data_IF_026285132872
#
_entry.id   IF_026285132872
#
_cell.length_a   1.000
_cell.length_b   1.000
_cell.length_c   1.000
_cell.angle_alpha   90.00
_cell.angle_beta   90.00
_cell.angle_gamma   90.00
#
_symmetry.space_group_name_H-M   'P 1'
#
loop_
_entity.id
_entity.type
_entity.pdbx_description
1 polymer ?
#
# COMPACT_ATOMS: atom_id res chain seq x y z
N UNK A 1 -28.22 -0.54 -0.45
CA UNK A 1 -27.69 0.90 -0.83
C UNK A 1 -26.32 0.45 -1.46
N UNK A 2 -25.92 0.48 -1.98
CA UNK A 2 -24.44 0.36 -2.91
C UNK A 2 -23.54 1.61 -2.14
N UNK A 3 -22.92 0.93 -1.01
CA UNK A 3 -21.79 1.98 -0.42
C UNK A 3 -20.97 2.31 -1.24
N UNK A 4 -21.19 3.73 -1.56
CA UNK A 4 -19.87 4.49 -2.07
C UNK A 4 -18.87 4.21 -2.45
N UNK A 5 -17.51 3.06 -2.69
CA UNK A 5 -16.54 3.32 -2.56
C UNK A 5 -15.72 4.79 -2.97
N UNK A 6 -15.96 5.75 -2.89
CA UNK A 6 -15.78 7.37 -3.64
C UNK A 6 -15.68 8.37 -2.74
N UNK A 7 -15.49 7.46 -1.41
CA UNK A 7 -14.99 8.62 0.33
C UNK A 7 -14.01 7.75 0.60
N UNK A 8 -12.93 8.39 1.43
CA UNK A 8 -12.49 7.37 2.89
C UNK A 8 -13.37 6.80 3.76
N UNK A 9 -12.70 5.66 3.76
CA UNK A 9 -13.23 4.77 5.02
C UNK A 9 -12.99 4.61 6.59
N UNK A 10 -13.82 5.68 7.22
CA UNK A 10 -13.59 6.06 8.88
C UNK A 10 -12.69 4.98 9.89
N UNK A 11 -13.43 3.56 9.18
CA UNK A 11 -12.87 2.71 10.19
C UNK A 11 -12.31 1.70 9.22
N UNK A 12 -11.27 0.47 9.79
CA UNK A 12 -11.29 -0.83 9.19
C UNK A 12 -12.58 -1.61 9.48
N UNK A 13 -13.09 -1.25 10.29
CA UNK A 13 -14.48 -2.32 9.86
C UNK A 13 -15.85 -1.87 8.98
N UNK A 14 -15.62 -0.50 8.66
CA UNK A 14 -16.14 0.25 7.50
C UNK A 14 -15.64 -0.52 6.13
N UNK A 15 -14.93 -0.57 6.06
CA UNK A 15 -14.13 -1.31 4.96
C UNK A 15 -14.49 -2.68 4.54
N UNK A 16 -14.57 -3.34 5.80
CA UNK A 16 -14.80 -4.85 5.48
C UNK A 16 -16.30 -4.86 5.66
N UNK A 17 -17.39 -4.21 5.90
CA UNK A 17 -19.31 -3.80 6.24
C UNK A 17 -18.78 -3.63 4.39
N UNK A 18 -18.50 -2.23 3.78
CA UNK A 18 -18.66 -2.19 2.80
C UNK A 18 -18.06 -3.39 1.43
N UNK A 19 -17.39 -4.27 1.91
CA UNK A 19 -17.13 -5.53 0.93
C UNK A 19 -18.32 -6.94 0.81
N UNK A 20 -18.91 -6.93 2.57
CA UNK A 20 -19.39 -8.29 2.86
C UNK A 20 -20.97 -7.47 1.88
N UNK A 21 -21.56 -5.96 2.06
CA UNK A 21 -22.49 -5.26 1.77
C UNK A 21 -22.62 -5.41 0.15
N UNK A 22 -21.07 -5.91 0.04
CA UNK A 22 -21.41 -5.67 -1.90
C UNK A 22 -21.46 -6.90 -2.29
N UNK A 23 -21.56 -8.11 -1.42
CA UNK A 23 -21.65 -9.30 -1.51
C UNK A 23 -20.88 -10.20 -1.95
N UNK A 24 -19.51 -9.93 -1.64
CA UNK A 24 -18.18 -10.51 -1.49
C UNK A 24 -17.85 -10.96 -0.17
N UNK A 25 -17.73 -12.33 -0.30
CA UNK A 25 -16.99 -13.13 1.33
C UNK A 25 -15.18 -13.30 0.96
N UNK A 26 -14.96 -12.16 1.73
CA UNK A 26 -13.26 -12.07 1.91
C UNK A 26 -13.00 -13.62 2.70
N UNK A 27 -11.72 -13.63 1.57
CA UNK A 27 -10.65 -14.83 2.22
C UNK A 27 -10.07 -14.33 3.51
N UNK A 28 -9.57 -14.37 4.73
CA UNK A 28 -8.91 -14.22 5.63
C UNK A 28 -7.57 -14.93 5.40
N UNK A 29 -6.60 -14.24 4.81
CA UNK A 29 -5.05 -14.46 4.90
C UNK A 29 -4.33 -14.84 6.15
N UNK A 30 -4.55 -14.02 6.66
CA UNK A 30 -4.13 -13.72 8.34
C UNK A 30 -4.49 -13.13 9.09
N UNK A 31 -3.74 -12.43 10.42
CA UNK A 31 -4.74 -11.19 11.57
C UNK A 31 -3.27 -10.50 11.44
N UNK A 32 -3.74 -9.42 11.95
CA UNK A 32 -2.35 -7.88 12.49
C UNK A 32 -2.48 -8.57 13.96
N UNK A 33 -0.83 -7.91 14.57
CA UNK A 33 -1.39 -8.39 15.92
C UNK A 33 -2.05 -7.81 16.62
N UNK A 34 -3.37 -7.09 16.48
CA UNK A 34 -4.52 -7.10 16.85
C UNK A 34 -5.67 -7.67 17.12
N UNK A 35 -5.76 -8.50 15.93
CA UNK A 35 -5.96 -10.14 15.80
C UNK A 35 -7.42 -9.80 14.33
N UNK A 36 -7.17 -7.91 13.87
CA UNK A 36 -7.94 -7.75 13.10
C UNK A 36 -7.61 -9.03 11.50
N UNK A 37 -8.59 -9.51 10.86
CA UNK A 37 -8.28 -10.00 9.76
C UNK A 37 -7.40 -9.04 8.79
N UNK A 38 -6.89 -9.64 8.02
CA UNK A 38 -6.61 -9.82 6.63
C UNK A 38 -7.02 -10.35 5.65
N UNK A 39 -7.52 -9.47 4.35
CA UNK A 39 -8.38 -10.30 3.56
C UNK A 39 -7.76 -10.25 2.19
N UNK A 40 -7.92 -10.89 1.70
CA UNK A 40 -8.09 -11.17 0.07
C UNK A 40 -9.42 -11.20 -0.52
N UNK A 41 -10.27 -11.02 -1.35
CA UNK A 41 -11.38 -10.89 -2.41
C UNK A 41 -11.23 -11.44 -3.99
N UNK A 42 -11.04 -12.44 -4.29
CA UNK A 42 -11.75 -13.47 -5.41
C UNK A 42 -12.73 -12.73 -6.12
N UNK A 43 -12.47 -12.40 -7.22
CA UNK A 43 -13.65 -12.01 -8.17
C UNK A 43 -12.56 -12.29 -9.60
N UNK A 44 -13.22 -11.42 -10.84
CA UNK A 44 -13.24 -11.93 -12.27
C UNK A 44 -13.52 -12.90 -12.61
N UNK A 45 -12.83 -13.76 -13.60
CA UNK A 45 -12.80 -14.98 -14.22
C UNK A 45 -12.07 -15.99 -13.56
N UNK A 46 -11.98 -17.37 -13.95
CA UNK A 46 -10.91 -18.46 -13.83
C UNK A 46 -10.17 -18.75 -14.10
N UNK A 47 -9.43 -17.97 -15.85
CA UNK A 47 -8.58 -18.26 -16.29
C UNK A 47 -7.41 -17.50 -15.50
N UNK A 48 -5.70 -18.38 -15.82
CA UNK A 48 -4.75 -18.21 -15.41
C UNK A 48 -3.99 -17.68 -16.58
N UNK A 49 -2.83 -16.46 -16.30
CA UNK A 49 -2.40 -16.53 -15.16
C UNK A 49 -3.51 -15.64 -14.37
N UNK A 50 -3.42 -15.12 -13.20
CA UNK A 50 -4.20 -14.54 -11.95
C UNK A 50 -4.22 -13.18 -11.86
N UNK A 51 -4.78 -12.48 -11.88
CA UNK A 51 -4.11 -10.77 -11.34
C UNK A 51 -4.07 -10.30 -10.19
N UNK A 52 -3.10 -9.48 -9.31
CA UNK A 52 -3.04 -9.09 -7.92
C UNK A 52 -3.68 -7.89 -7.73
N UNK A 53 -4.48 -6.89 -6.88
CA UNK A 53 -4.31 -5.92 -6.74
C UNK A 53 -3.84 -5.78 -5.05
N UNK A 54 -3.62 -4.43 -5.12
CA UNK A 54 -3.12 -4.52 -3.39
C UNK A 54 -3.07 -2.95 -3.05
N UNK A 55 -3.50 -2.52 -2.30
CA UNK A 55 -3.44 -1.33 -1.15
C UNK A 55 -3.35 -1.44 -0.07
N UNK A 56 -3.19 -0.02 0.37
CA UNK A 56 -3.14 -0.20 2.05
C UNK A 56 -2.20 -0.61 2.83
N UNK A 57 -0.70 -0.59 2.48
CA UNK A 57 0.22 -0.19 2.80
C UNK A 57 0.43 0.83 4.40
N UNK A 58 0.32 1.95 3.42
CA UNK A 58 0.31 3.17 4.34
C UNK A 58 -1.30 3.60 4.68
N UNK A 59 -1.55 3.76 5.91
CA UNK A 59 -3.08 4.03 6.31
C UNK A 59 -3.29 5.18 5.74
N UNK A 60 -2.78 6.54 5.33
CA UNK A 60 -3.26 7.66 4.86
C UNK A 60 -3.24 7.48 3.24
N UNK A 61 -2.95 6.44 2.70
CA UNK A 61 -3.21 6.21 1.23
C UNK A 61 -4.76 5.87 0.51
N UNK A 62 -5.92 6.50 1.34
CA UNK A 62 -7.07 5.93 1.09
C UNK A 62 -7.73 6.10 -0.02
N UNK A 63 -6.96 6.58 -0.80
CA UNK A 63 -7.96 6.62 -2.37
C UNK A 63 -7.40 5.24 -2.92
N UNK A 64 -6.20 5.10 -2.94
CA UNK A 64 -5.75 3.60 -3.30
C UNK A 64 -6.46 2.38 -2.70
N UNK A 65 -7.48 2.60 -1.67
CA UNK A 65 -8.23 1.23 -0.63
C UNK A 65 -9.67 2.26 -1.01
N UNK A 66 -9.75 2.55 -1.69
CA UNK A 66 -10.78 3.15 -2.66
C UNK A 66 -11.17 2.36 -3.78
N UNK A 67 -9.90 2.74 -4.22
CA UNK A 67 -10.03 2.37 -5.93
C UNK A 67 -9.82 0.98 -5.39
N UNK A 68 -9.23 0.16 -5.19
CA UNK A 68 -9.24 -1.27 -4.60
C UNK A 68 -10.70 -2.00 -4.38
N UNK A 69 -10.87 -1.85 -3.40
CA UNK A 69 -12.51 -1.79 -3.13
C UNK A 69 -13.01 -1.69 -4.02
N UNK A 70 -13.32 -0.47 -4.78
CA UNK A 70 -14.10 -0.41 -6.27
C UNK A 70 -13.85 -1.41 -7.35
N UNK A 71 -12.99 -1.45 -7.58
CA UNK A 71 -11.71 -2.92 -8.38
C UNK A 71 -12.49 -3.83 -8.67
N UNK A 72 -12.76 -4.16 -7.21
CA UNK A 72 -13.37 -5.75 -7.25
C UNK A 72 -14.53 -6.41 -8.00
N UNK A 73 -15.50 -4.77 -8.29
CA UNK A 73 -16.78 -5.16 -9.01
C UNK A 73 -16.52 -4.63 -10.04
N UNK A 74 -15.57 -3.66 -10.74
CA UNK A 74 -15.74 -3.34 -12.02
C UNK A 74 -14.57 -3.05 -12.83
N UNK A 75 -13.69 -4.51 -12.69
CA UNK A 75 -12.84 -4.93 -13.64
C UNK A 75 -13.16 -5.92 -13.90
N UNK A 76 -13.67 -5.82 -15.38
CA UNK A 76 -14.33 -6.73 -16.09
C UNK A 76 -12.91 -7.83 -16.75
N UNK A 77 -12.86 -8.80 -16.80
CA UNK A 77 -11.66 -9.86 -17.56
C UNK A 77 -12.16 -11.06 -16.91
N UNK A 78 -11.96 -12.07 -17.88
CA UNK A 78 -11.94 -13.58 -17.64
C UNK A 78 -10.89 -14.37 -16.99
N UNK A 79 -9.77 -13.59 -16.62
CA UNK A 79 -8.85 -13.69 -15.73
C UNK A 79 -9.07 -13.80 -13.66
N UNK A 80 -8.62 -14.70 -13.24
CA UNK A 80 -8.58 -14.21 -11.25
C UNK A 80 -8.26 -13.26 -10.99
N UNK A 81 -8.83 -12.66 -10.15
CA UNK A 81 -8.49 -11.29 -9.99
C UNK A 81 -8.50 -11.39 -8.06
N UNK A 82 -7.63 -10.64 -7.59
CA UNK A 82 -7.30 -11.23 -6.08
C UNK A 82 -7.21 -9.76 -5.76
N UNK A 83 -7.50 -9.32 -4.89
CA UNK A 83 -7.53 -7.94 -4.16
C UNK A 83 -7.04 -7.96 -2.72
N UNK A 84 -6.18 -7.20 -2.45
CA UNK A 84 -5.83 -6.76 -0.97
C UNK A 84 -6.35 -5.08 -0.72
N UNK A 85 -7.35 -4.69 -0.41
CA UNK A 85 -8.05 -3.51 -0.58
C UNK A 85 -7.39 -3.05 0.92
N UNK A 86 -6.86 -3.52 2.27
CA UNK A 86 -5.71 -2.54 2.73
C UNK A 86 -4.62 -3.85 3.40
N UNK A 87 -3.92 -3.50 3.11
CA UNK A 87 -2.81 -4.23 4.46
C UNK A 87 -2.42 -3.72 5.90
N UNK A 88 -2.51 -2.68 6.45
CA UNK A 88 -2.38 -2.12 7.34
C UNK A 88 -3.81 -1.85 8.27
N UNK A 89 -4.24 -3.21 9.13
CA UNK A 89 -5.81 -2.72 9.94
C UNK A 89 -5.58 -1.67 11.05
N UNK A 90 -4.60 -1.58 11.86
CA UNK A 90 -4.43 -0.78 12.92
C UNK A 90 -4.48 0.29 12.28
N UNK A 91 -3.18 0.71 11.59
CA UNK A 91 -2.79 2.06 10.87
C UNK A 91 -3.86 3.09 10.15
N UNK A 92 -4.65 2.17 9.90
CA UNK A 92 -6.08 3.01 9.26
C UNK A 92 -6.97 3.17 10.36
N UNK A 93 -7.27 2.31 11.44
CA UNK A 93 -7.80 2.38 12.64
C UNK A 93 -7.63 4.07 13.49
N UNK A 94 -6.46 4.10 13.18
CA UNK A 94 -5.63 5.32 13.61
C UNK A 94 -4.83 5.60 14.43
N UNK A 95 -4.40 6.70 15.39
CA UNK A 95 -3.26 6.84 15.89
C UNK A 95 -3.80 6.35 17.96
N UNK A 96 -5.26 6.81 17.61
CA UNK A 96 -5.94 6.77 19.11
C UNK A 96 -6.29 5.04 19.85
N UNK A 97 -6.69 4.52 18.05
CA UNK A 97 -6.64 3.01 18.43
C UNK A 97 -5.42 2.93 18.21
N UNK A 98 -4.24 2.87 17.86
CA UNK A 98 -3.35 2.17 17.64
C UNK A 98 -2.48 2.61 19.16
N UNK A 99 -2.86 3.73 19.92
CA UNK A 99 -2.34 4.02 21.28
C UNK A 99 -3.04 2.94 22.39
N UNK A 100 -4.78 2.83 22.32
CA UNK A 100 -5.25 1.89 23.07
C UNK A 100 -5.05 0.53 22.96
N UNK A 101 -4.41 0.29 22.10
CA UNK A 101 -3.70 -1.26 21.97
C UNK A 101 -2.50 -1.40 22.95
N UNK A 102 -1.93 -0.36 23.53
CA UNK A 102 -1.01 -0.56 24.69
C UNK A 102 -1.45 0.17 26.07
N UNK A 103 -2.48 0.93 25.94
CA UNK A 103 -3.11 1.89 27.12
C UNK A 103 -4.65 1.27 27.52
N UNK A 104 -5.09 -0.07 27.26
CA UNK A 104 -6.05 -0.67 27.66
C UNK A 104 -7.21 0.29 27.44
N UNK A 105 -7.11 1.48 27.08
CA UNK A 105 -8.52 1.79 26.28
C UNK A 105 -7.78 3.36 25.19
N UNK A 106 -8.55 3.54 24.17
CA UNK A 106 -8.36 4.27 23.24
C UNK A 106 -8.19 5.75 24.04
N UNK A 107 -7.13 6.34 24.13
CA UNK A 107 -7.48 8.26 24.45
C UNK A 107 -7.98 8.80 23.50
N UNK A 108 -8.56 10.38 24.09
CA UNK A 108 -9.28 10.88 23.59
C UNK A 108 -8.11 11.78 23.16
N UNK A 109 -7.97 11.92 21.91
CA UNK A 109 -6.93 13.00 21.22
C UNK A 109 -7.64 14.47 20.47
N UNK A 110 -7.50 15.41 21.01
CA UNK A 110 -8.20 16.51 20.66
C UNK A 110 -6.63 17.10 19.06
N UNK A 111 -6.23 16.39 18.70
CA UNK A 111 -4.77 16.83 18.06
C UNK A 111 -4.14 16.24 17.86
N UNK A 112 -2.65 16.62 17.31
CA UNK A 112 -1.10 16.21 17.42
C UNK A 112 -0.75 16.75 18.21
N UNK A 113 -1.17 17.75 18.76
CA UNK A 113 -0.54 18.39 19.90
C UNK A 113 -0.41 17.58 21.24
N UNK A 114 -1.81 16.75 21.66
CA UNK A 114 -2.19 16.24 22.86
C UNK A 114 -1.05 14.54 22.67
N UNK A 115 -0.28 14.21 21.25
CA UNK A 115 0.55 13.12 21.30
C UNK A 115 1.33 13.18 22.40
N UNK A 116 2.19 14.15 21.67
CA UNK A 116 3.62 14.61 22.98
C UNK A 116 3.54 14.44 24.20
N UNK A 117 2.32 15.14 24.84
CA UNK A 117 2.02 14.64 26.62
C UNK A 117 2.05 13.97 27.08
N UNK A 118 0.89 12.77 26.21
CA UNK A 118 0.61 11.90 26.79
C UNK A 118 1.34 10.91 26.53
N UNK A 119 2.50 10.67 24.86
CA UNK A 119 3.80 9.35 25.02
C UNK A 119 4.54 9.85 26.17
N UNK A 120 4.90 11.07 26.87
CA UNK A 120 5.45 11.46 27.80
C UNK A 120 4.94 11.18 29.38
N UNK A 121 3.82 11.35 29.59
CA UNK A 121 3.31 10.67 31.10
C UNK A 121 2.45 9.08 31.22
N UNK A 122 2.77 8.41 29.99
CA UNK A 122 2.19 7.11 29.83
C UNK A 122 2.99 5.76 29.32
N UNK A 123 4.08 6.63 28.48
CA UNK A 123 5.20 5.76 28.40
C UNK A 123 6.79 5.73 29.03
N UNK A 124 7.69 4.89 28.94
CA UNK A 124 8.87 5.09 28.84
C UNK A 124 9.53 5.91 27.61
N UNK A 125 10.40 7.63 27.82
CA UNK A 125 10.71 8.41 27.18
C UNK A 125 11.92 7.61 26.70
N UNK A 126 11.89 7.36 25.56
CA UNK A 126 13.51 6.61 24.91
C UNK A 126 14.26 7.82 24.31
N UNK A 127 13.63 9.21 23.87
CA UNK A 127 14.31 9.81 23.07
C UNK A 127 13.40 10.90 23.15
N UNK A 128 14.08 11.98 23.25
CA UNK A 128 13.36 13.39 23.50
C UNK A 128 14.38 14.73 22.67
N UNK A 129 13.98 15.42 21.77
CA UNK A 129 14.45 16.56 20.89
C UNK A 129 14.18 17.01 19.97
N UNK A 130 13.45 18.53 20.62
CA UNK A 130 12.83 19.86 20.19
C UNK A 130 11.71 19.21 20.20
N UNK A 131 10.62 19.48 19.28
CA UNK A 131 9.00 18.40 19.28
C UNK A 131 9.08 16.24 18.76
N UNK A 132 10.28 16.04 19.04
CA UNK A 132 10.40 14.30 18.76
C UNK A 132 10.39 13.92 19.85
N UNK A 133 9.54 13.32 20.64
CA UNK A 133 9.27 12.11 21.31
C UNK A 133 9.31 10.93 20.67
N UNK A 134 10.14 9.91 21.23
CA UNK A 134 9.78 8.85 21.23
C UNK A 134 9.24 7.82 22.63
N UNK A 135 8.41 7.26 22.66
CA UNK A 135 8.07 6.50 23.50
C UNK A 135 7.55 4.98 23.82
N UNK A 136 8.16 4.19 24.21
CA UNK A 136 7.89 2.52 24.56
C UNK A 136 6.63 2.52 25.26
N UNK A 137 5.38 2.50 25.19
CA UNK A 137 4.31 2.15 25.72
C UNK A 137 4.04 0.35 25.38
N UNK A 138 4.21 -0.60 26.25
CA UNK A 138 3.28 -2.18 26.39
C UNK A 138 4.47 -2.39 24.94
N UNK A 139 4.10 -3.30 24.12
CA UNK A 139 5.17 -4.00 23.52
C UNK A 139 5.41 -2.83 21.96
N UNK A 140 4.48 -1.77 22.02
CA UNK A 140 4.82 -0.74 21.07
C UNK A 140 5.72 0.32 21.01
N UNK A 141 6.26 0.80 20.13
CA UNK A 141 6.96 2.27 20.18
C UNK A 141 5.63 3.45 19.07
N UNK A 142 6.27 4.51 20.04
CA UNK A 142 5.06 5.69 19.42
C UNK A 142 5.63 6.93 19.35
N UNK A 143 5.96 7.56 18.42
CA UNK A 143 6.50 8.81 18.10
C UNK A 143 5.71 10.09 17.06
N UNK A 144 6.04 11.60 17.70
CA UNK A 144 5.20 12.58 17.15
C UNK A 144 5.16 12.93 16.13
N UNK A 145 6.28 12.03 14.78
CA UNK A 145 7.18 12.32 13.67
C UNK A 145 7.44 10.75 13.24
N UNK A 146 7.59 11.21 11.76
CA UNK A 146 8.17 10.36 10.91
C UNK A 146 9.14 10.38 11.57
N UNK A 147 10.10 8.61 11.33
CA UNK A 147 11.66 8.75 11.95
C UNK A 147 12.66 8.03 10.17
N UNK A 148 11.43 7.51 9.38
CA UNK A 148 11.46 6.34 8.37
C UNK A 148 13.28 7.25 7.89
N UNK A 149 14.29 6.40 7.28
CA UNK A 149 15.47 6.46 6.95
C UNK A 149 16.19 7.32 8.31
N UNK A 150 15.71 8.40 9.25
CA UNK A 150 16.26 9.52 10.24
C UNK A 150 17.57 8.43 10.39
N UNK A 151 19.14 9.19 11.01
CA UNK A 151 19.75 8.78 11.77
C UNK A 151 19.18 8.16 13.24
N UNK A 152 19.27 6.37 13.31
CA UNK A 152 19.23 6.07 14.99
C UNK A 152 20.27 6.38 16.08
N UNK A 153 19.71 6.33 16.82
CA UNK A 153 20.85 6.71 17.96
C UNK A 153 20.21 5.47 18.93
N UNK A 154 21.30 5.30 20.18
CA UNK A 154 20.98 4.15 21.11
C UNK A 154 19.82 4.01 21.80
N UNK A 155 18.68 4.70 21.69
CA UNK A 155 17.16 4.70 22.10
C UNK A 155 16.41 3.64 21.17
N UNK A 156 17.14 3.06 19.59
CA UNK A 156 16.75 2.03 18.57
C UNK A 156 16.54 0.81 19.17
N UNK A 157 17.64 0.01 20.23
CA UNK A 157 18.07 -1.27 20.95
C UNK A 157 16.93 -1.56 21.37
N UNK A 158 16.09 -0.94 22.04
CA UNK A 158 15.08 -0.96 22.95
C UNK A 158 13.37 -1.32 22.17
N UNK A 159 13.63 -0.92 20.49
CA UNK A 159 12.88 -0.97 19.84
C UNK A 159 13.00 -1.84 18.74
N UNK A 160 13.91 -2.58 18.37
CA UNK A 160 14.40 -3.67 17.81
C UNK A 160 13.35 -5.02 17.64
N UNK A 161 12.93 -4.78 16.51
CA UNK A 161 11.83 -6.37 15.86
C UNK A 161 10.03 -5.86 16.39
N UNK A 162 10.17 -4.61 16.98
CA UNK A 162 9.10 -3.82 17.33
C UNK A 162 8.22 -3.03 15.79
N UNK A 163 6.80 -2.70 16.31
CA UNK A 163 6.45 -1.53 15.26
C UNK A 163 6.52 -0.26 15.95
N UNK A 164 6.72 0.83 15.12
CA UNK A 164 6.64 2.24 15.58
C UNK A 164 5.23 2.85 14.93
N UNK A 165 4.38 3.30 16.29
CA UNK A 165 3.89 4.52 15.22
C UNK A 165 3.60 5.81 15.55
N UNK A 166 3.47 6.47 14.42
CA UNK A 166 2.73 8.06 14.77
C UNK A 166 2.13 8.39 13.92
N UNK A 167 1.47 9.80 14.63
CA UNK A 167 0.25 10.73 13.82
C UNK A 167 0.69 10.89 11.84
N UNK A 168 -0.56 10.50 11.57
CA UNK A 168 -0.18 11.05 9.77
C UNK A 168 -1.57 11.97 9.94
N UNK A 169 -0.56 13.15 9.54
CA UNK A 169 -1.07 14.25 8.68
C UNK A 169 -2.09 14.06 7.76
N UNK A 170 -3.14 13.64 7.45
CA UNK A 170 -3.84 14.21 6.83
C UNK A 170 -5.12 15.14 7.04
N UNK A 171 -6.20 15.79 6.50
CA UNK A 171 -7.30 16.51 6.81
C UNK A 171 -8.67 15.59 6.43
N UNK A 172 -8.89 15.51 7.98
CA UNK A 172 -9.79 15.02 8.17
C UNK A 172 -10.16 13.41 9.10
N UNK A 173 -8.78 12.20 8.98
CA UNK A 173 -8.36 11.44 9.91
C UNK A 173 -7.29 11.48 10.41
N UNK A 174 -7.07 10.79 11.36
CA UNK A 174 -5.83 10.86 12.69
C UNK A 174 -5.68 9.46 12.10
N UNK A 175 -4.77 9.60 11.09
CA UNK A 175 -4.33 7.96 10.83
C UNK A 175 -2.51 7.63 11.39
N UNK A 176 -2.31 6.86 11.52
CA UNK A 176 -1.53 5.92 12.17
C UNK A 176 -0.67 5.15 11.22
N UNK A 177 0.51 5.98 11.20
CA UNK A 177 1.45 5.41 10.12
C UNK A 177 2.38 5.03 10.47
N UNK A 178 2.17 3.40 10.31
CA UNK A 178 3.00 2.23 10.63
C UNK A 178 4.56 2.02 10.18
N UNK A 179 5.49 2.13 11.14
CA UNK A 179 6.86 2.10 10.95
C UNK A 179 7.28 0.33 11.69
N UNK A 180 8.10 -0.31 11.21
CA UNK A 180 8.74 -1.69 11.93
C UNK A 180 10.42 -1.72 12.03
N UNK A 181 10.77 -1.51 13.35
CA UNK A 181 12.28 -1.45 13.81
C UNK A 181 12.34 -3.16 13.40
N UNK A 182 13.40 -3.34 12.38
CA UNK A 182 14.19 -4.41 11.86
C UNK A 182 15.12 -5.11 13.13
N UNK A 183 15.02 -6.29 13.33
CA UNK A 183 16.72 -6.83 13.96
C UNK A 183 17.93 -5.75 14.35
N UNK A 184 18.10 -5.84 12.74
CA UNK A 184 19.13 -5.06 12.97
C UNK A 184 19.22 -3.72 13.55
N UNK A 185 17.70 -3.10 13.28
CA UNK A 185 17.54 -1.65 13.97
C UNK A 185 17.21 -0.77 12.74
N UNK A 186 17.25 -1.16 11.34
CA UNK A 186 16.71 -0.41 10.31
C UNK A 186 14.81 0.28 10.37
N UNK A 187 14.78 1.51 10.35
CA UNK A 187 13.71 1.94 10.44
C UNK A 187 12.70 1.47 9.11
N UNK A 188 12.14 0.71 8.88
CA UNK A 188 11.21 0.68 7.40
C UNK A 188 9.79 0.49 7.72
N UNK A 189 9.19 0.78 6.58
CA UNK A 189 7.96 1.03 6.29
C UNK A 189 6.93 -0.31 5.95
N UNK A 190 5.88 -0.67 6.32
CA UNK A 190 5.14 -2.21 6.27
C UNK A 190 5.69 -2.54 4.44
N UNK A 191 5.67 -1.78 2.92
CA UNK A 191 5.79 -2.00 2.47
C UNK A 191 7.52 -2.03 1.73
N UNK A 192 8.05 -2.58 2.78
CA UNK A 192 10.02 -2.87 2.96
C UNK A 192 9.98 -4.27 3.36
N UNK A 193 9.18 -5.36 3.23
CA UNK A 193 9.87 -6.57 3.88
C UNK A 193 9.16 -8.18 3.34
N UNK A 194 9.34 -7.66 1.74
CA UNK A 194 8.62 -8.63 1.04
C UNK A 194 9.70 -9.68 0.28
N UNK A 195 11.04 -9.16 0.84
CA UNK A 195 12.12 -10.44 0.43
C UNK A 195 12.76 -10.80 1.96
N UNK A 196 12.48 -10.13 2.93
CA UNK A 196 12.65 -10.65 3.85
C UNK A 196 12.02 -11.95 4.72
N UNK A 197 12.72 -12.71 5.18
CA UNK A 197 12.42 -13.99 5.77
C UNK A 197 11.49 -14.00 7.10
N UNK A 198 11.83 -13.26 8.24
CA UNK A 198 10.99 -13.10 8.81
C UNK A 198 9.88 -11.91 8.94
N UNK A 199 9.61 -11.34 7.90
CA UNK A 199 8.68 -10.21 7.58
C UNK A 199 7.43 -10.20 8.08
N UNK A 200 7.41 -9.17 8.40
CA UNK A 200 5.68 -8.75 9.18
C UNK A 200 4.64 -9.50 8.23
N UNK A 201 3.57 -9.59 9.42
CA UNK A 201 2.32 -10.75 8.88
C UNK A 201 1.92 -10.23 7.58
N UNK A 202 1.72 -8.87 7.85
CA UNK A 202 1.36 -7.79 6.65
C UNK A 202 1.81 -8.38 4.97
N UNK A 203 3.19 -8.31 5.14
CA UNK A 203 4.07 -9.04 3.85
C UNK A 203 3.77 -10.74 4.23
N UNK A 204 4.01 -11.43 4.99
CA UNK A 204 4.24 -12.51 4.85
C UNK A 204 2.91 -13.51 3.92
N UNK A 205 1.44 -12.71 4.40
CA UNK A 205 0.85 -13.42 3.95
C UNK A 205 0.02 -12.83 2.67
N UNK A 206 0.56 -11.42 2.17
CA UNK A 206 0.87 -11.21 0.70
C UNK A 206 1.31 -12.19 0.17
N UNK A 207 2.56 -12.26 0.32
CA UNK A 207 3.80 -13.14 -0.19
C UNK A 207 2.96 -14.95 -0.60
N UNK A 208 2.38 -15.37 0.59
CA UNK A 208 1.67 -16.26 0.89
C UNK A 208 0.43 -16.35 -0.06
N UNK A 209 0.32 -15.96 -0.38
CA UNK A 209 -1.21 -15.59 -1.25
C UNK A 209 -0.57 -15.73 -3.02
N UNK A 210 0.46 -14.32 -3.19
CA UNK A 210 1.11 -14.57 -4.35
C UNK A 210 1.92 -16.12 -4.76
N UNK A 211 2.22 -16.62 -3.69
CA UNK A 211 3.05 -17.49 -4.31
C UNK A 211 1.66 -18.96 -4.77
N UNK A 212 0.69 -18.70 -3.86
CA UNK A 212 -0.25 -19.46 -4.42
C UNK A 212 -1.14 -19.80 -5.57
N UNK A 213 -1.40 -18.30 -5.63
CA UNK A 213 -1.96 -17.88 -6.95
C UNK A 213 -1.07 -17.36 -8.33
N UNK A 214 0.01 -17.09 -8.06
CA UNK A 214 1.42 -17.11 -9.05
C UNK A 214 0.96 -15.81 -10.02
N UNK A 215 0.97 -14.53 -9.68
CA UNK A 215 -0.44 -13.59 -10.40
C UNK A 215 1.21 -12.95 -11.76
N UNK A 216 0.24 -13.08 -12.93
CA UNK A 216 0.87 -12.63 -14.39
C UNK A 216 0.93 -11.19 -14.49
N UNK A 217 0.10 -10.47 -13.46
CA UNK A 217 0.36 -9.26 -13.16
C UNK A 217 -0.21 -8.25 -11.50
N UNK A 218 0.94 -7.66 -11.50
CA UNK A 218 0.50 -7.15 -9.78
C UNK A 218 0.64 -5.61 -9.93
N UNK A 219 -0.75 -5.10 -9.28
CA UNK A 219 -0.63 -3.36 -9.08
C UNK A 219 -1.05 -3.30 -7.68
N UNK A 220 0.07 -2.48 -7.33
CA UNK A 220 0.22 -1.39 -5.81
C UNK A 220 -0.41 -0.39 -5.66
N UNK A 221 -1.67 0.06 -5.77
CA UNK A 221 -2.21 1.10 -5.57
C UNK A 221 -1.50 2.32 -4.35
N UNK A 222 -1.41 3.06 -4.64
CA UNK A 222 -0.50 4.14 -3.52
C UNK A 222 -0.65 5.57 -3.61
N UNK A 223 -0.23 6.44 -3.10
CA UNK A 223 -0.26 8.09 -3.12
C UNK A 223 0.62 8.85 -2.49
N UNK A 224 0.58 9.96 -3.15
CA UNK A 224 2.25 10.87 -2.63
C UNK A 224 1.63 12.23 -2.41
N UNK A 225 2.78 12.76 -1.65
CA UNK A 225 2.56 14.34 -0.95
C UNK A 225 2.13 15.30 -2.30
N UNK A 226 1.94 14.93 -3.53
CA UNK A 226 1.99 15.97 -5.18
C UNK A 226 0.44 16.11 -5.36
N UNK A 227 0.55 16.78 -6.29
CA UNK A 227 -1.08 16.98 -6.90
C UNK A 227 -1.02 16.66 -8.51
N UNK A 228 -0.09 15.99 -8.95
CA UNK A 228 -0.03 14.91 -10.22
C UNK A 228 -0.21 13.33 -9.87
N UNK A 229 -1.22 12.65 -11.12
CA UNK A 229 -0.41 11.30 -10.70
C UNK A 229 0.75 10.72 -11.56
N UNK A 230 1.62 9.87 -10.98
CA UNK A 230 2.33 9.23 -11.59
C UNK A 230 2.50 7.35 -11.41
N UNK A 231 3.16 6.49 -12.07
CA UNK A 231 3.07 5.55 -11.57
C UNK A 231 5.03 5.05 -11.97
N UNK A 232 5.23 4.03 -10.82
CA UNK A 232 6.43 3.30 -11.69
C UNK A 232 6.21 1.75 -12.44
N UNK A 233 7.36 1.97 -12.90
CA UNK A 233 7.39 0.23 -13.72
C UNK A 233 8.75 -0.14 -13.47
N UNK A 234 8.97 -1.53 -13.51
CA UNK A 234 9.95 -2.74 -13.04
C UNK A 234 10.48 -3.13 -14.62
N UNK A 235 12.19 -2.68 -14.64
CA UNK A 235 12.64 -3.56 -15.88
C UNK A 235 12.60 -4.84 -15.39
N UNK A 236 12.21 -5.63 -16.69
CA UNK A 236 11.93 -6.79 -16.33
C UNK A 236 13.07 -7.99 -16.92
N UNK A 237 12.74 -9.21 -16.09
CA UNK A 237 14.35 -9.90 -16.75
C UNK A 237 14.07 -10.64 -18.07
N UNK A 238 12.98 -10.75 -18.81
CA UNK A 238 12.57 -11.27 -20.01
C UNK A 238 12.24 -10.43 -20.76
N UNK A 239 12.43 -10.28 -22.20
CA UNK A 239 12.58 -9.33 -23.10
C UNK A 239 10.95 -9.18 -23.16
N UNK A 240 10.06 -10.74 -23.09
CA UNK A 240 8.77 -10.55 -23.51
C UNK A 240 8.10 -9.80 -22.47
N UNK A 241 8.30 -9.74 -21.11
CA UNK A 241 7.49 -9.40 -20.27
C UNK A 241 7.88 -7.53 -20.25
N UNK A 242 9.44 -7.24 -20.81
CA UNK A 242 9.87 -6.00 -20.78
C UNK A 242 8.86 -5.44 -21.70
N UNK A 243 8.02 -6.11 -22.91
CA UNK A 243 7.46 -5.50 -23.86
C UNK A 243 6.16 -5.89 -23.66
N UNK A 244 6.21 -6.02 -22.67
CA UNK A 244 4.13 -6.22 -22.27
C UNK A 244 4.18 -5.12 -21.31
N UNK A 245 4.83 -4.84 -20.26
CA UNK A 245 5.16 -4.37 -19.31
C UNK A 245 5.31 -2.71 -19.66
N UNK A 246 6.02 -2.38 -21.14
CA UNK A 246 6.03 -1.41 -21.68
C UNK A 246 4.80 -1.13 -22.44
N UNK A 247 4.01 -2.18 -22.79
CA UNK A 247 2.79 -1.85 -23.48
C UNK A 247 1.73 -1.63 -22.46
N UNK A 248 1.69 -1.88 -21.22
CA UNK A 248 1.03 -1.77 -19.84
C UNK A 248 1.05 -0.12 -19.57
N UNK A 249 2.31 0.20 -19.38
CA UNK A 249 2.66 1.48 -18.72
C UNK A 249 2.06 2.30 -20.25
N UNK A 250 2.20 2.44 -21.42
CA UNK A 250 2.05 3.03 -21.92
C UNK A 250 0.17 3.59 -21.89
N UNK A 251 -0.67 2.16 -22.43
CA UNK A 251 -2.00 2.16 -22.22
C UNK A 251 -2.25 2.86 -20.92
N UNK A 252 -1.82 2.95 -19.93
CA UNK A 252 -2.32 3.09 -18.30
C UNK A 252 -1.72 4.64 -18.74
N UNK A 253 -1.09 5.27 -18.72
CA UNK A 253 -0.25 6.72 -18.88
C UNK A 253 -1.37 7.30 -19.88
N UNK A 254 -1.71 7.01 -21.16
CA UNK A 254 -2.35 7.64 -22.27
C UNK A 254 -3.86 7.90 -21.78
N UNK A 255 -4.31 6.83 -21.24
CA UNK A 255 -5.50 6.94 -20.88
C UNK A 255 -5.82 8.02 -19.55
N UNK A 256 -5.05 8.18 -18.42
CA UNK A 256 -4.78 8.90 -17.27
C UNK A 256 -4.66 10.33 -17.63
N UNK A 257 -3.74 10.98 -19.01
CA UNK A 257 -3.71 11.53 -19.55
C UNK A 257 -4.58 12.41 -20.18
N UNK A 258 -5.89 11.30 -21.20
CA UNK A 258 -6.80 11.44 -21.62
C UNK A 258 -8.15 12.19 -20.57
N UNK A 259 -7.90 11.62 -19.80
CA UNK A 259 -9.35 11.81 -18.84
C UNK A 259 -9.18 13.32 -17.97
N UNK A 260 -7.51 13.94 -18.35
CA UNK A 260 -7.63 15.21 -17.81
C UNK A 260 -6.87 15.06 -16.29
N UNK A 261 -5.99 14.12 -15.95
CA UNK A 261 -5.26 14.48 -14.66
C UNK A 261 -4.05 15.23 -14.90
N UNK A 262 -3.81 15.64 -14.12
CA UNK A 262 -2.33 16.38 -14.02
C UNK A 262 -1.44 15.42 -13.80
N UNK A 263 -0.22 15.13 -14.55
CA UNK A 263 1.09 14.79 -14.61
C UNK A 263 2.08 15.72 -14.27
N UNK A 264 3.20 14.69 -13.66
CA UNK A 264 4.17 15.77 -13.10
C UNK A 264 4.98 16.45 -14.10
N UNK A 265 5.74 17.87 -13.40
CA UNK A 265 6.53 18.26 -14.24
C UNK A 265 7.41 17.65 -15.20
N UNK A 266 7.89 17.95 -16.47
CA UNK A 266 8.69 16.76 -17.50
C UNK A 266 10.17 16.90 -17.01
N UNK A 267 10.94 17.75 -15.82
CA UNK A 267 11.63 17.44 -14.93
C UNK A 267 12.00 16.56 -13.71
N UNK A 268 10.55 16.00 -13.32
CA UNK A 268 10.12 15.26 -12.08
C UNK A 268 11.06 14.39 -12.24
N UNK A 269 11.17 13.77 -10.82
CA UNK A 269 11.79 12.90 -11.09
C UNK A 269 11.80 11.63 -9.27
N UNK A 270 10.97 10.77 -9.26
CA UNK A 270 10.64 10.46 -7.96
C UNK A 270 11.78 10.20 -6.90
N UNK A 271 12.99 9.45 -7.34
CA UNK A 271 14.37 9.44 -6.47
C UNK A 271 15.17 9.20 -7.64
N UNK A 272 16.84 9.43 -7.48
CA UNK A 272 17.54 8.86 -8.06
C UNK A 272 17.90 7.42 -8.37
N UNK A 273 16.99 6.30 -7.88
CA UNK A 273 16.96 5.26 -8.27
C UNK A 273 15.99 5.37 -9.80
N UNK A 274 15.26 6.26 -10.07
CA UNK A 274 14.15 5.60 -11.23
C UNK A 274 15.30 6.57 -12.31
N UNK A 275 14.41 6.43 -13.71
CA UNK A 275 14.82 6.36 -14.64
C UNK A 275 13.13 6.85 -15.80
N UNK A 276 13.50 7.92 -16.40
CA UNK A 276 12.41 8.54 -17.40
C UNK A 276 12.08 7.81 -18.40
N UNK A 277 10.31 7.23 -18.26
CA UNK A 277 9.57 6.45 -19.55
C UNK A 277 9.22 7.92 -20.23
N UNK A 278 7.66 7.69 -20.75
CA UNK A 278 6.90 8.62 -21.12
C UNK A 278 6.23 9.23 -20.20
N UNK A 279 6.02 10.55 -20.17
CA UNK A 279 5.79 11.57 -19.10
C UNK A 279 4.89 10.70 -18.19
N UNK A 280 4.91 10.72 -17.02
CA UNK A 280 4.65 10.31 -16.11
C UNK A 280 4.44 8.54 -15.73
N UNK A 281 5.19 7.91 -16.30
CA UNK A 281 5.63 6.88 -15.74
C UNK A 281 7.58 6.52 -15.46
N UNK A 282 7.67 6.33 -14.53
CA UNK A 282 9.37 6.00 -13.91
C UNK A 282 9.79 4.67 -14.03
N UNK A 283 10.80 4.39 -14.76
CA UNK A 283 11.32 2.76 -14.50
C UNK A 283 11.97 2.77 -13.26
N UNK A 284 12.25 1.68 -12.86
CA UNK A 284 13.33 1.33 -11.67
C UNK A 284 13.30 -0.49 -11.86
N UNK A 285 14.73 -0.32 -12.09
CA UNK A 285 15.48 -1.66 -11.65
C UNK A 285 15.20 -2.37 -10.27
N UNK A 286 14.76 -3.06 -9.08
CA UNK A 286 14.19 -3.90 -8.28
C UNK A 286 15.56 -4.25 -8.04
N UNK A 287 16.41 -4.32 -8.40
CA UNK A 287 17.51 -4.92 -7.54
C UNK A 287 18.86 -3.75 -6.93
N UNK A 288 18.26 -2.13 -7.40
CA UNK A 288 19.15 -1.23 -7.23
C UNK A 288 18.60 -0.72 -6.00
N UNK A 289 17.93 -0.50 -5.49
CA UNK A 289 16.49 0.76 -4.27
C UNK A 289 17.53 0.50 -2.89
N UNK A 290 18.33 -0.80 -2.67
CA UNK A 290 19.39 -0.52 -1.65
C UNK A 290 18.39 -0.85 0.22
N UNK A 291 16.96 -0.54 -0.45
CA UNK A 291 16.02 -0.49 0.73
C UNK A 291 14.90 -1.78 0.16
N UNK A 292 15.08 -2.60 1.56
CA UNK A 292 14.19 -4.06 1.01
C UNK A 292 12.76 -3.85 -0.04
N UNK A 293 12.54 -5.41 -0.57
CA UNK A 293 11.91 -5.46 -1.90
C UNK A 293 10.69 -4.57 -1.25
N UNK A 294 10.36 -3.55 -2.10
CA UNK A 294 8.34 -3.14 -1.97
C UNK A 294 7.83 -4.42 -2.62
N UNK A 295 6.27 -4.65 -2.85
CA UNK A 295 5.47 -5.43 -3.10
C UNK A 295 5.52 -5.91 -4.70
N UNK A 296 5.73 -4.56 -4.84
CA UNK A 296 5.81 -4.52 -6.59
C UNK A 296 7.42 -4.62 -7.48
N UNK A 297 8.78 -4.10 -6.59
CA UNK A 297 9.49 -5.17 -6.69
C UNK A 297 9.55 -6.15 -6.50
N UNK A 298 9.44 -6.84 -5.35
CA UNK A 298 9.22 -8.40 -5.05
C UNK A 298 8.56 -9.02 -6.45
N UNK A 299 7.22 -8.79 -6.63
CA UNK A 299 6.32 -9.64 -8.11
C UNK A 299 7.04 -8.86 -9.69
N UNK A 300 7.46 -8.16 -9.41
CA UNK A 300 8.67 -8.15 -10.86
C UNK A 300 9.92 -8.96 -11.01
N UNK A 301 10.40 -9.10 -9.46
CA UNK A 301 11.67 -10.24 -9.49
C UNK A 301 10.72 -11.50 -9.79
N UNK A 302 10.13 -11.46 -9.26
CA UNK A 302 9.69 -13.37 -8.96
C UNK A 302 8.40 -13.77 -9.90
N UNK A 303 7.52 -13.00 -10.25
CA UNK A 303 6.06 -13.20 -10.87
C UNK A 303 5.83 -13.19 -12.38
N UNK A 304 6.32 -11.17 -12.68
CA UNK A 304 6.27 -10.85 -14.07
C UNK A 304 5.89 -9.06 -13.77
N UNK A 305 5.22 -8.31 -14.77
CA UNK A 305 4.97 -7.23 -14.75
C UNK A 305 4.24 -6.42 -13.59
N UNK A 306 4.80 -5.57 -12.97
CA UNK A 306 4.34 -5.16 -11.81
C UNK A 306 4.31 -3.66 -11.56
N UNK A 307 3.13 -2.72 -11.28
CA UNK A 307 3.16 -1.42 -10.78
C UNK A 307 2.85 -1.10 -9.64
N UNK A 308 3.43 0.16 -9.31
CA UNK A 308 3.03 0.87 -8.37
C UNK A 308 2.60 2.28 -8.81
N UNK A 309 1.19 2.63 -8.52
CA UNK A 309 0.33 3.50 -9.22
C UNK A 309 0.49 4.57 -7.75
N UNK A 310 0.52 5.86 -8.31
CA UNK A 310 1.22 7.15 -7.00
C UNK A 310 -0.25 8.24 -7.63
N UNK A 311 -0.94 8.54 -6.79
CA UNK A 311 -2.08 9.50 -7.04
C UNK A 311 -1.47 10.64 -6.06
N UNK A 312 -1.66 11.95 -6.32
CA UNK A 312 -1.31 13.22 -5.52
C UNK A 312 -2.30 13.59 -4.57
N UNK A 313 -1.73 13.27 -3.24
CA UNK A 313 -2.75 13.48 -2.25
C UNK A 313 -3.38 14.83 -2.18
N UNK A 314 -3.20 15.82 -3.00
CA UNK A 314 -3.42 17.33 -2.94
C UNK A 314 -4.32 17.65 -4.15
N UNK A 315 -4.76 16.26 -4.94
CA UNK A 315 -5.69 16.56 -5.48
C UNK A 315 -7.21 15.93 -4.85
N UNK A 316 -8.61 16.05 -5.32
CA UNK A 316 -9.93 15.87 -4.53
C UNK A 316 -9.24 14.05 -4.66
N UNK A 317 -9.92 13.81 -3.48
CA UNK A 317 -10.59 12.56 -3.10
C UNK A 317 -10.94 11.34 -4.34
N UNK A 318 -11.78 11.76 -4.99
CA UNK A 318 -12.62 11.47 -6.46
C UNK A 318 -12.00 11.24 -7.28
N UNK A 319 -11.10 12.60 -7.64
CA UNK A 319 -9.99 12.10 -8.62
C UNK A 319 -8.60 11.31 -8.64
N UNK A 320 -8.29 11.33 -7.33
CA UNK A 320 -7.28 10.08 -7.01
C UNK A 320 -7.70 8.54 -6.90
N UNK A 321 -8.77 8.61 -6.33
CA UNK A 321 -10.03 7.58 -6.75
C UNK A 321 -9.73 6.96 -8.22
N UNK A 322 -10.36 7.88 -8.72
CA UNK A 322 -10.96 8.23 -10.34
C UNK A 322 -9.42 7.53 -10.97
N UNK A 323 -8.19 8.00 -10.86
CA UNK A 323 -7.26 7.81 -11.76
C UNK A 323 -5.95 6.67 -11.46
N UNK A 324 -6.28 6.25 -10.29
CA UNK A 324 -6.10 4.93 -9.91
C UNK A 324 -6.32 3.68 -10.52
N UNK A 325 -8.11 3.92 -10.56
CA UNK A 325 -8.81 2.58 -11.48
C UNK A 325 -8.68 2.45 -12.21
N UNK A 326 -8.73 4.30 -13.11
CA UNK A 326 -8.29 4.04 -14.26
C UNK A 326 -7.22 3.28 -14.68
N UNK A 327 -5.68 4.01 -14.44
CA UNK A 327 -4.86 2.93 -14.75
C UNK A 327 -4.77 1.52 -14.59
N UNK A 328 -5.62 0.98 -13.22
CA UNK A 328 -5.67 -0.40 -12.77
C UNK A 328 -6.25 -1.06 -14.07
N UNK A 329 -7.15 -0.32 -14.57
CA UNK A 329 -8.40 -0.78 -15.53
C UNK A 329 -7.64 -1.56 -16.80
N UNK A 330 -6.69 -0.28 -17.19
CA UNK A 330 -5.92 -0.25 -18.57
C UNK A 330 -4.82 -1.63 -18.98
N UNK A 331 -4.21 -1.56 -17.44
CA UNK A 331 -3.28 -2.17 -17.22
C UNK A 331 -4.13 -3.50 -17.60
N UNK A 332 -5.30 -3.98 -16.76
CA UNK A 332 -5.65 -5.24 -16.99
C UNK A 332 -6.30 -5.36 -18.38
N UNK A 333 -6.62 -4.72 -19.21
CA UNK A 333 -7.03 -4.89 -20.00
C UNK A 333 -5.98 -5.11 -21.60
N UNK A 334 -5.07 -4.42 -21.56
CA UNK A 334 -3.64 -4.87 -22.17
C UNK A 334 -3.19 -6.59 -22.17
N UNK A 335 -3.13 -6.44 -20.23
CA UNK A 335 -2.74 -7.67 -20.10
C UNK A 335 -3.85 -9.07 -20.28
N UNK A 336 -5.31 -8.66 -20.61
CA UNK A 336 -5.86 -9.45 -21.18
C UNK A 336 -5.77 -10.36 -22.49
N UNK A 337 -5.18 -9.13 -23.19
CA UNK A 337 -4.70 -9.00 -24.84
C UNK A 337 -3.73 -10.21 -24.95
N UNK A 338 -2.85 -9.68 -23.83
CA UNK A 338 -1.52 -10.55 -23.79
C UNK A 338 -2.04 -12.37 -23.70
N UNK A 339 -2.93 -12.75 -22.68
CA UNK A 339 -3.58 -14.03 -22.37
C UNK A 339 -4.67 -14.31 -23.40
N UNK A 340 -5.31 -13.98 -24.62
CA UNK A 340 -6.48 -13.87 -25.45
C UNK A 340 -6.98 -15.60 -25.68
N UNK A 341 -6.01 -15.80 -25.72
CA UNK A 341 -5.53 -17.60 -25.94
C UNK A 341 -5.34 -18.46 -25.37
N UNK A 342 -4.91 -18.12 -23.34
CA UNK A 342 -4.66 -19.22 -22.47
C UNK A 342 -6.12 -19.63 -22.09
N UNK A 343 -5.80 -21.09 -22.21
CA UNK A 343 -7.38 -22.10 -21.29
C UNK A 343 -7.54 -22.02 -20.45
N UNK A 344 -8.63 -22.01 -19.69
CA UNK A 344 -9.11 -22.20 -18.46
C UNK A 344 -8.51 -23.06 -17.73
N UNK A 345 -8.43 -22.65 -16.39
CA UNK A 345 -7.46 -23.85 -15.34
C UNK A 345 -8.67 -25.04 -14.99
N UNK A 346 -9.70 -24.80 -15.90
CA UNK A 346 -10.79 -26.43 -15.57
C UNK A 346 -10.77 -27.05 -16.68
N UNK A 347 -9.94 -27.16 -17.78
CA UNK A 347 -10.01 -28.13 -18.79
C UNK A 347 -8.98 -29.68 -18.34
#
# INVERSE_FOLDING_TARGET
MRLNAMQPFDSYADLLTCIQDNGHTPQILSRSPDGQPIVAVKSGGDKTPAIFISAGSHATEQAGVSAACALIDEIETEHQLYTIPNRDPIGMNGLAYALGLSLDEAPNLGGIDDVAPLLKKRGEVLYEEGDTVVALIGEYGYATRNLYNRPVATWIEALKGRRLYFPASNPGVERAYTLIIDPAGEVLHLNRFHDTSWAPVESRCTRDLMAAIQPGLTLDLHEHGGDFFWFSARHQRTPSDQEWEERMADAMIAAVAASGAALPPADYLPGSFFTRGPHGVFWLNAAQRGEGLNLADFAAHTYGPAFTIETGMALSFADRVHASKLAAKKAVEVFAERHAGCPSATS
#
